data_IF_310217955318
#
_entry.id   IF_310217955318
#
_cell.length_a   1.000
_cell.length_b   1.000
_cell.length_c   1.000
_cell.angle_alpha   90.00
_cell.angle_beta   90.00
_cell.angle_gamma   90.00
#
_symmetry.space_group_name_H-M   'P 1'
#
loop_
_entity.id
_entity.type
_entity.pdbx_description
1 polymer ?
#
# COMPACT_ATOMS: atom_id res chain seq x y z
N UNK A 1 11.31 -11.18 11.95
CA UNK A 1 9.75 -11.75 12.73
C UNK A 1 9.23 -10.95 11.73
N UNK A 2 8.01 -11.15 11.49
CA UNK A 2 6.63 -10.84 10.95
C UNK A 2 6.05 -9.97 11.96
N UNK A 3 5.22 -8.71 11.27
CA UNK A 3 4.62 -8.25 12.42
C UNK A 3 3.29 -7.84 11.73
N UNK A 4 1.92 -7.77 12.47
CA UNK A 4 0.74 -7.34 12.01
C UNK A 4 0.90 -5.98 11.77
N UNK A 5 0.25 -5.32 10.73
CA UNK A 5 -0.21 -4.13 10.29
C UNK A 5 -1.19 -3.52 9.89
N UNK A 6 -2.38 -3.11 10.81
CA UNK A 6 -3.12 -1.95 10.95
C UNK A 6 -3.12 -1.12 9.59
N UNK A 7 -3.25 -1.26 8.32
CA UNK A 7 -3.33 -0.28 7.33
C UNK A 7 -4.87 0.45 7.08
N UNK A 8 -4.43 2.17 6.90
CA UNK A 8 -6.15 2.33 6.33
C UNK A 8 -5.89 2.89 4.79
N UNK A 9 -6.44 2.46 3.79
CA UNK A 9 -5.58 2.28 2.37
C UNK A 9 -6.84 2.92 1.72
N UNK A 10 -6.60 4.74 1.38
CA UNK A 10 -8.01 5.08 0.26
C UNK A 10 -8.39 4.49 -0.64
N UNK A 11 -9.52 4.24 -1.19
CA UNK A 11 -10.17 3.35 -2.00
C UNK A 11 -10.88 4.36 -2.85
N UNK A 12 -11.20 4.55 -3.97
CA UNK A 12 -12.19 5.80 -4.66
C UNK A 12 -11.45 5.79 -6.10
N UNK A 13 -12.74 6.28 -6.96
CA UNK A 13 -12.70 7.07 -7.98
C UNK A 13 -12.80 8.52 -8.49
N UNK A 14 -12.96 9.40 -9.61
CA UNK A 14 -12.99 10.61 -9.60
C UNK A 14 -14.55 11.31 -8.80
N UNK A 15 -15.37 10.40 -8.33
CA UNK A 15 -16.72 10.83 -7.89
C UNK A 15 -17.00 10.81 -6.22
N UNK A 16 -16.05 9.64 -5.64
CA UNK A 16 -16.39 9.26 -4.64
C UNK A 16 -15.09 8.37 -4.19
N UNK A 17 -15.00 8.43 -2.78
CA UNK A 17 -13.71 7.56 -2.30
C UNK A 17 -13.56 7.66 -0.62
N UNK A 18 -12.83 6.57 0.58
CA UNK A 18 -12.95 6.50 1.71
C UNK A 18 -11.80 5.38 1.86
N UNK A 19 -11.37 5.81 3.34
CA UNK A 19 -10.16 4.26 4.33
C UNK A 19 -11.10 3.46 4.26
N UNK A 20 -10.94 2.48 3.46
CA UNK A 20 -10.60 1.12 3.97
C UNK A 20 -9.73 0.15 4.63
N UNK A 21 -10.20 -0.14 6.10
CA UNK A 21 -9.23 -0.56 6.94
C UNK A 21 -8.69 -2.24 5.89
N UNK A 22 -7.38 -2.66 6.43
CA UNK A 22 -6.61 -3.95 5.73
C UNK A 22 -5.60 -4.14 7.16
N UNK A 23 -5.65 -5.59 7.28
CA UNK A 23 -5.24 -5.88 8.16
C UNK A 23 -3.78 -6.88 7.22
N UNK A 24 -2.63 -6.89 7.72
CA UNK A 24 -1.19 -7.42 6.63
C UNK A 24 -0.25 -7.70 7.71
N UNK A 25 0.44 -9.37 7.59
CA UNK A 25 1.86 -9.48 7.64
C UNK A 25 2.70 -8.33 7.08
N UNK A 26 4.01 -8.20 7.91
CA UNK A 26 4.84 -7.09 7.41
C UNK A 26 6.20 -7.65 7.91
N UNK A 27 6.80 -8.22 6.90
CA UNK A 27 8.11 -8.84 7.30
C UNK A 27 9.46 -8.14 7.71
N UNK A 28 10.71 -8.45 8.08
CA UNK A 28 11.80 -7.64 8.23
C UNK A 28 11.99 -7.53 7.10
N UNK A 29 12.41 -6.01 6.88
CA UNK A 29 13.39 -5.90 5.69
C UNK A 29 12.17 -5.17 4.59
N UNK A 30 11.39 -5.10 4.65
CA UNK A 30 10.06 -5.17 3.62
C UNK A 30 10.08 -3.59 3.83
N UNK A 31 9.73 -2.89 2.62
CA UNK A 31 8.82 -1.31 2.89
C UNK A 31 7.67 -1.26 2.33
N UNK A 32 7.04 -0.41 2.40
CA UNK A 32 5.51 0.68 2.70
C UNK A 32 5.45 -0.71 0.97
N UNK A 33 5.90 -0.42 0.07
CA UNK A 33 5.63 -0.47 -1.15
C UNK A 33 5.58 -2.44 -1.25
N UNK A 34 6.01 -3.16 -0.65
CA UNK A 34 6.01 -4.36 -0.95
C UNK A 34 4.75 -4.83 -0.05
N UNK A 35 4.57 -4.09 1.27
CA UNK A 35 3.46 -4.48 1.90
C UNK A 35 2.02 -4.32 1.37
N UNK A 36 2.07 -3.04 0.21
CA UNK A 36 1.24 -2.86 -0.64
C UNK A 36 0.93 -3.76 -1.73
N UNK A 37 1.83 -3.99 -2.28
CA UNK A 37 1.92 -5.33 -3.14
C UNK A 37 1.36 -6.43 -2.59
N UNK A 38 1.74 -6.71 -1.32
CA UNK A 38 0.67 -7.79 -0.93
C UNK A 38 -0.79 -7.68 -0.40
N UNK A 39 -0.78 -6.72 0.06
CA UNK A 39 -2.28 -6.30 -0.12
C UNK A 39 -3.35 -6.28 -1.26
N UNK A 40 -2.47 -5.60 -2.41
CA UNK A 40 -2.78 -5.82 -3.56
C UNK A 40 -3.13 -6.88 -4.17
N UNK A 41 -2.21 -8.11 -4.15
CA UNK A 41 -2.07 -9.19 -4.92
C UNK A 41 -3.41 -10.23 -3.88
N UNK A 42 -3.33 -9.74 -2.59
CA UNK A 42 -4.23 -11.07 -1.94
C UNK A 42 -5.79 -10.57 -1.17
N UNK A 43 -5.85 -9.04 -1.09
CA UNK A 43 -6.70 -8.84 -0.52
C UNK A 43 -7.66 -7.50 -1.28
N UNK A 44 -7.12 -7.01 -2.00
CA UNK A 44 -7.08 -5.79 -3.04
C UNK A 44 -7.01 -6.02 -4.46
N UNK A 45 -7.49 -6.83 -4.96
CA UNK A 45 -6.52 -6.99 -6.24
C UNK A 45 -6.91 -5.44 -7.53
N UNK A 46 -8.00 -5.06 -7.32
CA UNK A 46 -8.12 -4.20 -7.62
C UNK A 46 -7.51 -2.52 -7.62
N UNK A 47 -6.93 -3.06 -6.33
CA UNK A 47 -5.90 -1.38 -6.00
C UNK A 47 -5.39 -0.82 -6.77
N UNK A 48 -5.22 0.36 -6.76
CA UNK A 48 -4.36 1.07 -7.95
C UNK A 48 -3.14 1.35 -7.19
N UNK A 49 -2.23 1.00 -7.88
CA UNK A 49 -0.45 1.01 -7.16
C UNK A 49 -0.01 1.86 -8.31
N UNK A 50 1.15 2.88 -7.82
CA UNK A 50 1.83 3.25 -8.73
C UNK A 50 3.52 2.85 -8.51
N UNK A 51 4.28 2.61 -9.61
CA UNK A 51 5.30 2.15 -8.84
C UNK A 51 6.60 1.54 -10.05
N UNK A 52 7.61 1.97 -10.07
CA UNK A 52 8.52 1.70 -11.47
C UNK A 52 10.31 1.37 -10.52
N UNK A 53 10.80 2.27 -10.06
CA UNK A 53 12.54 1.97 -9.79
C UNK A 53 12.30 1.18 -8.41
N UNK A 54 11.63 1.32 -7.41
CA UNK A 54 11.89 0.51 -6.54
C UNK A 54 12.98 0.70 -5.45
N UNK A 55 13.52 1.90 -5.68
CA UNK A 55 14.30 2.34 -5.30
C UNK A 55 14.54 4.14 -4.37
N UNK A 56 13.68 4.26 -4.89
CA UNK A 56 13.43 5.53 -4.58
C UNK A 56 14.16 7.07 -4.64
N UNK A 57 14.08 6.90 -6.42
CA UNK A 57 15.14 7.09 -6.90
C UNK A 57 13.70 8.28 -8.44
N UNK A 58 12.66 7.76 -8.76
CA UNK A 58 11.78 8.35 -9.98
C UNK A 58 10.30 9.04 -9.19
N UNK A 59 10.24 8.85 -7.96
CA UNK A 59 9.37 9.32 -7.14
C UNK A 59 7.71 8.82 -7.63
N UNK A 60 7.84 7.55 -8.64
CA UNK A 60 6.30 7.12 -8.73
C UNK A 60 5.43 6.40 -7.92
N UNK A 61 6.03 6.01 -6.55
CA UNK A 61 5.26 5.62 -5.45
C UNK A 61 5.15 6.67 -4.49
N UNK A 62 4.88 7.46 -4.69
CA UNK A 62 5.06 8.78 -3.76
C UNK A 62 3.19 8.36 -3.46
N UNK A 63 3.40 8.73 -2.01
CA UNK A 63 1.53 8.82 -1.22
C UNK A 63 1.91 9.71 -0.28
N UNK A 64 1.00 9.80 0.30
CA UNK A 64 0.79 10.29 1.74
C UNK A 64 0.39 9.54 2.81
N UNK A 65 1.47 8.72 3.60
CA UNK A 65 1.66 8.24 5.06
C UNK A 65 1.64 8.60 6.59
N UNK A 66 0.01 8.53 7.05
CA UNK A 66 -0.26 9.08 8.34
C UNK A 66 -0.10 10.68 8.37
N UNK A 67 -0.59 11.52 7.58
CA UNK A 67 -0.56 12.63 7.42
C UNK A 67 0.61 13.30 6.84
#
# INVERSE_FOLDING_TARGET
>A
MARKLNLRIWRGDATDGGLKNVEVEANEGEVVLDVIHRVQATQMGDLAVRWNCTAGKCGSCSMEITG
#
